data_IF_213030185096
#
_entry.id   IF_213030185096
#
_cell.length_a   1.000
_cell.length_b   1.000
_cell.length_c   1.000
_cell.angle_alpha   90.00
_cell.angle_beta   90.00
_cell.angle_gamma   90.00
#
_symmetry.space_group_name_H-M   'P 1'
#
loop_
_entity.id
_entity.type
_entity.pdbx_description
1 polymer ?
#
# COMPACT_ATOMS: atom_id res chain seq x y z
N UNK A 1 29.04 -70.75 1.96
CA UNK A 1 27.80 -70.82 2.97
C UNK A 1 27.67 -70.30 3.81
N UNK A 2 26.84 -69.86 3.43
CA UNK A 2 25.50 -68.55 4.18
C UNK A 2 25.61 -68.61 5.95
N UNK A 3 26.33 -67.83 7.09
CA UNK A 3 25.24 -67.09 7.55
C UNK A 3 25.90 -66.65 9.23
N UNK A 4 25.00 -65.31 9.51
CA UNK A 4 25.15 -64.59 10.58
C UNK A 4 24.89 -65.46 11.95
N UNK A 5 24.83 -64.24 12.58
CA UNK A 5 24.92 -63.03 13.51
C UNK A 5 25.93 -62.57 14.94
N UNK A 6 26.00 -62.17 15.33
CA UNK A 6 25.35 -61.15 16.51
C UNK A 6 25.82 -59.93 17.19
N UNK A 7 25.51 -58.84 17.43
CA UNK A 7 25.59 -57.53 18.48
C UNK A 7 25.54 -58.04 19.70
N UNK A 8 25.35 -57.28 20.72
CA UNK A 8 25.72 -55.77 21.20
C UNK A 8 26.61 -55.70 22.51
N UNK A 9 26.92 -54.18 22.07
CA UNK A 9 27.18 -53.90 23.46
C UNK A 9 27.33 -52.53 23.69
N UNK A 10 27.59 -51.06 24.12
CA UNK A 10 27.94 -49.71 24.29
C UNK A 10 27.60 -49.36 25.95
N UNK A 11 28.27 -48.72 26.74
CA UNK A 11 28.88 -47.57 26.45
C UNK A 11 29.86 -46.84 26.98
N UNK A 12 30.42 -45.51 26.85
CA UNK A 12 30.97 -44.76 27.72
C UNK A 12 32.72 -44.49 27.62
N UNK A 13 33.15 -43.39 27.99
CA UNK A 13 32.80 -42.04 27.66
C UNK A 13 34.70 -41.30 27.61
N UNK A 14 34.66 -40.79 26.65
CA UNK A 14 35.64 -39.33 26.54
C UNK A 14 35.24 -38.33 25.75
N UNK A 15 35.29 -37.32 26.20
CA UNK A 15 34.90 -35.63 25.89
C UNK A 15 35.14 -35.29 24.66
N UNK A 16 34.65 -34.49 23.82
CA UNK A 16 34.95 -33.89 22.59
C UNK A 16 34.24 -32.90 22.91
N UNK A 17 35.27 -31.71 22.98
CA UNK A 17 34.84 -29.99 22.90
C UNK A 17 34.63 -29.55 21.66
N UNK A 18 33.61 -29.54 21.18
CA UNK A 18 32.91 -28.92 19.89
C UNK A 18 33.04 -27.22 20.26
N UNK A 19 33.67 -27.05 19.11
CA UNK A 19 33.63 -25.20 18.97
C UNK A 19 32.50 -25.00 18.52
N UNK A 20 31.80 -23.64 19.01
CA UNK A 20 30.71 -22.92 19.20
C UNK A 20 30.51 -22.77 17.84
N UNK A 21 29.25 -22.52 17.02
CA UNK A 21 29.02 -21.89 15.75
C UNK A 21 28.88 -20.43 16.49
N UNK A 22 29.46 -19.22 15.67
CA UNK A 22 28.67 -18.04 16.27
C UNK A 22 27.60 -18.21 16.22
N UNK A 23 26.43 -17.34 16.74
CA UNK A 23 25.25 -17.43 16.68
C UNK A 23 24.82 -16.65 15.38
N UNK A 24 24.34 -17.56 14.30
CA UNK A 24 23.22 -16.81 13.02
C UNK A 24 22.25 -15.72 13.46
N UNK A 25 22.48 -14.61 13.31
CA UNK A 25 21.76 -13.64 13.29
C UNK A 25 20.74 -14.01 12.45
N UNK A 26 19.51 -14.28 12.81
CA UNK A 26 18.17 -14.42 12.18
C UNK A 26 17.69 -13.11 11.62
N UNK A 27 17.77 -12.60 10.66
CA UNK A 27 17.43 -11.32 10.03
C UNK A 27 15.98 -11.33 10.22
N UNK A 28 15.25 -10.54 10.84
CA UNK A 28 13.72 -10.78 10.96
C UNK A 28 13.43 -10.57 9.99
N UNK A 29 12.21 -11.70 9.59
CA UNK A 29 11.78 -11.36 8.63
C UNK A 29 10.42 -9.96 8.23
N UNK A 30 10.49 -9.56 6.91
CA UNK A 30 10.48 -8.01 6.84
C UNK A 30 8.91 -7.55 7.13
N UNK A 31 7.91 -8.65 7.11
CA UNK A 31 6.46 -8.71 7.30
C UNK A 31 6.20 -8.66 8.99
N UNK A 32 6.22 -7.63 9.66
CA UNK A 32 5.55 -7.50 11.09
C UNK A 32 4.38 -6.14 10.83
N UNK A 33 3.47 -5.77 10.72
CA UNK A 33 2.96 -4.06 10.81
C UNK A 33 3.23 -3.34 12.02
N UNK A 34 4.04 -2.56 11.33
CA UNK A 34 4.51 -1.92 12.41
C UNK A 34 3.46 -0.42 12.17
N UNK A 35 2.72 -0.54 13.40
CA UNK A 35 1.77 0.61 13.15
C UNK A 35 2.34 2.09 12.66
N UNK A 36 1.99 2.63 11.76
CA UNK A 36 2.23 3.59 10.81
C UNK A 36 2.24 4.78 11.52
N UNK A 37 3.39 5.11 11.97
CA UNK A 37 3.78 6.65 12.32
C UNK A 37 4.48 6.78 11.11
N UNK A 38 3.98 7.01 9.97
CA UNK A 38 4.77 7.80 9.24
C UNK A 38 5.15 9.15 9.45
N UNK A 39 6.90 9.98 9.63
CA UNK A 39 6.63 11.40 9.81
C UNK A 39 5.91 11.91 9.45
N UNK A 40 5.38 13.35 9.98
CA UNK A 40 4.19 14.44 9.58
C UNK A 40 4.63 14.49 7.79
N UNK A 41 3.91 14.30 7.22
CA UNK A 41 4.02 14.53 5.69
C UNK A 41 4.46 15.89 5.71
N UNK A 42 5.89 16.18 4.65
CA UNK A 42 6.62 17.25 4.43
C UNK A 42 5.85 17.86 3.21
N UNK A 43 6.38 19.05 2.89
CA UNK A 43 5.79 19.65 1.91
C UNK A 43 4.33 20.61 2.17
N UNK A 44 3.84 21.18 0.66
CA UNK A 44 1.98 21.44 0.97
C UNK A 44 1.18 20.22 1.41
N UNK A 45 0.83 19.14 1.25
CA UNK A 45 0.07 18.28 1.92
C UNK A 45 0.45 18.17 3.33
N UNK A 46 1.82 18.35 3.95
CA UNK A 46 2.07 18.36 5.71
C UNK A 46 1.51 19.83 6.07
N UNK A 47 1.72 20.99 5.33
CA UNK A 47 1.46 22.16 5.58
C UNK A 47 -0.09 22.34 5.64
N UNK A 48 -0.96 21.66 4.68
CA UNK A 48 -2.37 21.24 4.77
C UNK A 48 -2.87 20.26 6.10
N UNK A 49 -2.23 19.45 6.25
CA UNK A 49 -2.56 18.68 7.20
C UNK A 49 -2.82 19.18 8.93
N UNK A 50 -1.57 20.17 8.84
CA UNK A 50 -1.37 20.65 10.02
C UNK A 50 -2.75 22.17 9.89
N UNK A 51 -3.05 22.52 9.14
CA UNK A 51 -3.46 23.53 9.38
C UNK A 51 -5.36 22.65 9.30
N UNK A 52 -5.80 22.38 8.90
CA UNK A 52 -6.96 20.91 9.13
C UNK A 52 -6.98 20.69 10.97
N UNK A 53 -5.94 20.30 10.85
CA UNK A 53 -5.65 19.97 12.51
C UNK A 53 -5.95 21.12 13.42
N UNK A 54 -5.23 22.60 13.19
CA UNK A 54 -5.00 23.49 13.66
C UNK A 54 -6.63 24.26 13.76
N UNK A 55 -7.44 24.31 12.57
CA UNK A 55 -8.95 24.47 12.30
C UNK A 55 -9.35 23.39 13.17
N UNK A 56 -9.24 22.31 13.70
CA UNK A 56 -10.09 21.36 14.24
C UNK A 56 -10.10 21.77 15.39
N UNK A 57 -8.79 21.88 16.40
CA UNK A 57 -8.75 22.35 17.25
C UNK A 57 -9.36 23.83 17.92
N UNK A 58 -9.21 25.01 16.82
CA UNK A 58 -9.99 25.69 17.07
C UNK A 58 -10.97 26.34 17.36
N UNK A 59 -11.88 24.99 16.46
CA UNK A 59 -13.42 25.30 16.59
C UNK A 59 -13.77 24.03 17.98
N UNK A 60 -13.37 23.25 18.42
CA UNK A 60 -13.18 22.75 19.55
C UNK A 60 -12.71 23.73 20.76
N UNK A 61 -11.91 24.81 20.89
CA UNK A 61 -11.82 25.84 21.40
C UNK A 61 -12.62 26.79 21.67
N UNK A 62 -13.54 27.28 20.29
CA UNK A 62 -14.65 28.07 20.34
C UNK A 62 -15.88 27.14 20.81
N UNK A 63 -16.01 25.99 20.90
CA UNK A 63 -17.17 25.45 21.44
C UNK A 63 -17.06 25.41 22.90
N UNK A 64 -15.94 25.34 23.14
CA UNK A 64 -15.64 25.28 24.81
C UNK A 64 -15.60 26.82 25.64
N UNK A 65 -15.21 27.51 24.39
CA UNK A 65 -15.43 29.20 25.12
C UNK A 65 -16.89 29.76 25.20
N UNK A 66 -17.35 29.35 24.28
CA UNK A 66 -18.63 29.62 24.06
C UNK A 66 -19.64 29.12 25.48
N UNK A 67 -19.38 27.74 25.89
CA UNK A 67 -20.29 27.01 27.17
C UNK A 67 -19.82 27.74 28.18
N UNK A 68 -18.91 28.08 28.30
CA UNK A 68 -17.53 29.00 29.35
C UNK A 68 -18.37 30.56 29.43
N UNK A 69 -18.52 31.18 28.51
CA UNK A 69 -18.56 32.31 28.26
C UNK A 69 -20.44 32.62 28.53
N UNK A 70 -21.37 31.60 28.51
CA UNK A 70 -22.57 31.51 28.71
C UNK A 70 -22.92 31.28 30.16
N UNK A 71 -21.88 30.38 30.55
CA UNK A 71 -22.10 30.00 32.09
C UNK A 71 -21.68 31.01 33.17
N UNK A 72 -20.87 31.49 32.23
CA UNK A 72 -20.19 32.94 32.96
C UNK A 72 -21.25 34.50 33.41
N UNK A 73 -22.14 33.75 33.62
CA UNK A 73 -23.63 34.99 33.67
C UNK A 73 -23.30 35.12 35.16
N UNK A 74 -22.94 36.39 35.07
CA UNK A 74 -23.47 37.83 36.38
C UNK A 74 -21.96 37.81 36.99
N UNK A 75 -20.62 37.57 37.35
CA UNK A 75 -20.18 37.44 38.75
C UNK A 75 -18.75 38.71 38.43
N UNK A 76 -18.23 39.11 37.27
CA UNK A 76 -17.30 39.99 36.91
C UNK A 76 -17.25 41.00 36.06
N UNK A 77 -17.95 42.56 36.13
CA UNK A 77 -17.57 43.45 35.37
C UNK A 77 -16.12 43.58 34.93
N UNK A 78 -15.62 43.30 34.22
CA UNK A 78 -14.50 43.81 33.20
C UNK A 78 -13.34 42.26 31.91
N UNK A 79 -14.23 41.37 32.60
CA UNK A 79 -13.78 40.37 31.59
C UNK A 79 -14.33 40.18 30.45
N UNK A 80 -13.79 41.02 29.53
CA UNK A 80 -14.34 40.98 27.85
C UNK A 80 -14.70 39.37 27.32
N UNK A 81 -15.88 39.18 26.27
CA UNK A 81 -16.13 37.79 26.06
C UNK A 81 -14.94 37.04 25.43
N UNK A 82 -14.36 36.19 25.20
CA UNK A 82 -13.38 36.12 24.30
C UNK A 82 -13.59 34.85 23.37
N UNK A 83 -15.41 35.01 23.28
CA UNK A 83 -15.57 34.38 21.97
C UNK A 83 -15.47 34.86 20.66
N UNK A 84 -15.14 36.54 20.73
CA UNK A 84 -15.02 37.21 19.07
C UNK A 84 -13.70 36.85 18.97
N UNK A 85 -12.38 36.27 19.96
CA UNK A 85 -10.88 36.41 19.40
C UNK A 85 -10.99 34.89 19.11
N UNK A 86 -11.96 33.73 19.76
CA UNK A 86 -11.92 32.50 19.11
C UNK A 86 -12.48 32.49 17.64
N UNK A 87 -13.43 33.25 16.96
CA UNK A 87 -14.31 33.54 15.76
C UNK A 87 -13.03 33.54 14.93
N UNK A 88 -12.15 34.99 15.25
CA UNK A 88 -11.13 35.24 14.36
C UNK A 88 -10.26 34.50 14.08
N UNK A 89 -9.99 33.49 15.49
CA UNK A 89 -8.58 32.19 15.22
C UNK A 89 -9.24 31.42 13.78
N UNK A 90 -10.78 30.97 13.74
CA UNK A 90 -11.45 30.32 12.85
C UNK A 90 -11.15 30.53 11.87
N UNK A 91 -11.89 31.89 11.28
CA UNK A 91 -11.37 32.51 10.56
C UNK A 91 -10.11 33.04 9.65
N UNK A 92 -9.07 32.89 10.76
CA UNK A 92 -7.35 32.68 10.00
C UNK A 92 -7.30 31.42 9.65
N UNK A 93 -7.53 30.54 10.27
CA UNK A 93 -7.76 28.89 9.91
C UNK A 93 -7.87 28.78 8.45
N UNK A 94 -9.25 29.13 8.14
CA UNK A 94 -10.18 29.10 7.10
C UNK A 94 -9.23 29.74 6.32
N UNK A 95 -9.09 30.96 6.10
CA UNK A 95 -8.12 31.68 5.04
C UNK A 95 -7.03 31.38 4.31
N UNK A 96 -6.19 30.55 5.53
CA UNK A 96 -5.04 30.06 5.15
C UNK A 96 -5.47 28.83 4.36
N UNK A 97 -6.50 27.70 4.87
CA UNK A 97 -6.69 26.72 3.89
C UNK A 97 -6.87 26.77 2.71
N UNK A 98 -8.14 27.92 2.34
CA UNK A 98 -7.80 28.60 0.98
C UNK A 98 -6.81 28.74 0.09
N UNK A 99 -6.05 29.64 0.57
CA UNK A 99 -5.10 29.93 0.29
C UNK A 99 -4.00 28.22 -0.71
N UNK A 100 -3.86 27.46 0.51
CA UNK A 100 -3.03 26.81 0.82
C UNK A 100 -3.56 25.26 -0.34
N UNK A 101 -5.21 25.47 -0.51
CA UNK A 101 -5.75 24.59 -1.54
C UNK A 101 -5.63 25.04 -2.89
N UNK A 102 -5.13 26.17 -3.31
CA UNK A 102 -5.01 26.72 -5.11
C UNK A 102 -4.15 25.99 -5.01
N UNK A 103 -2.70 25.61 -4.35
CA UNK A 103 -1.16 24.79 -4.51
C UNK A 103 -1.47 23.34 -4.92
N UNK A 104 -3.05 22.72 -4.37
CA UNK A 104 -3.19 21.29 -4.52
C UNK A 104 -3.44 20.74 -5.55
N UNK A 105 -3.18 19.94 -6.30
CA UNK A 105 -3.26 19.10 -8.06
C UNK A 105 -4.10 17.90 -7.83
N UNK A 106 -4.17 17.31 -6.59
CA UNK A 106 -4.19 16.01 -6.32
C UNK A 106 -5.73 15.88 -6.73
N UNK A 107 -5.61 15.01 -7.71
CA UNK A 107 -7.54 14.42 -8.55
C UNK A 107 -7.97 13.07 -7.57
N UNK A 108 -9.04 13.65 -7.13
CA UNK A 108 -9.60 12.75 -5.89
C UNK A 108 -10.60 12.22 -6.75
N UNK A 109 -10.66 10.74 -6.48
CA UNK A 109 -11.88 9.79 -7.32
C UNK A 109 -13.29 10.06 -6.81
N UNK A 110 -14.60 10.34 -7.05
CA UNK A 110 -15.99 10.86 -6.70
C UNK A 110 -15.88 9.31 -5.50
N UNK A 111 -15.45 8.49 -6.20
CA UNK A 111 -16.02 7.48 -4.91
C UNK A 111 -15.56 7.66 -3.54
N UNK A 112 -14.30 7.91 -3.30
CA UNK A 112 -13.29 8.25 -2.46
C UNK A 112 -14.21 9.84 -1.30
N UNK A 113 -14.80 10.22 -2.03
CA UNK A 113 -15.59 10.87 -1.43
C UNK A 113 -17.07 10.82 -0.80
N UNK A 114 -17.65 9.95 -1.59
CA UNK A 114 -19.09 8.78 -1.28
C UNK A 114 -18.96 8.41 -0.11
N UNK A 115 -17.27 7.70 -0.07
CA UNK A 115 -17.21 6.72 1.15
C UNK A 115 -17.05 7.52 2.44
N UNK A 116 -16.55 8.86 2.51
CA UNK A 116 -16.35 10.21 3.28
C UNK A 116 -17.61 10.19 3.96
N UNK A 117 -18.67 10.68 2.99
CA UNK A 117 -19.84 11.04 3.42
C UNK A 117 -20.71 9.92 4.57
N UNK A 118 -20.43 8.91 3.81
CA UNK A 118 -20.86 7.63 4.09
C UNK A 118 -20.68 7.08 5.42
N UNK A 119 -19.33 7.84 5.84
CA UNK A 119 -18.56 7.61 7.33
C UNK A 119 -17.96 6.09 6.88
N UNK A 120 -17.42 5.48 5.72
CA UNK A 120 -16.63 4.18 5.38
C UNK A 120 -15.54 4.66 4.80
N UNK A 121 -14.12 4.00 5.54
CA UNK A 121 -12.92 4.13 5.27
C UNK A 121 -12.59 4.04 3.67
N UNK A 122 -11.89 4.84 3.50
CA UNK A 122 -11.79 5.31 1.94
C UNK A 122 -10.50 3.93 1.51
N UNK A 123 -9.49 3.77 2.25
CA UNK A 123 -8.97 2.77 2.30
C UNK A 123 -9.21 1.87 1.35
N UNK A 124 -10.33 1.29 1.92
CA UNK A 124 -11.04 -0.04 0.97
C UNK A 124 -11.12 0.11 -0.07
N UNK A 125 -11.49 1.31 -0.95
CA UNK A 125 -11.11 1.91 -2.54
C UNK A 125 -10.03 0.75 -2.87
N UNK A 126 -9.08 1.40 -2.25
CA UNK A 126 -7.10 1.21 -3.18
C UNK A 126 -7.19 -0.24 -2.90
N UNK A 127 -7.79 -0.58 -1.49
CA UNK A 127 -7.50 -2.51 -1.67
C UNK A 127 -7.81 -3.32 -2.56
N UNK A 128 -9.80 -2.16 -2.67
CA UNK A 128 -10.77 -3.62 -3.79
C UNK A 128 -9.63 -3.12 -5.59
N UNK A 129 -9.12 -2.22 -5.69
CA UNK A 129 -8.83 -1.93 -6.93
C UNK A 129 -7.83 -2.57 -7.34
N UNK A 130 -6.46 -2.63 -5.83
CA UNK A 130 -5.12 -3.63 -6.32
C UNK A 130 -5.63 -4.82 -5.94
N UNK A 131 -6.66 -5.95 -5.18
CA UNK A 131 -7.01 -6.87 -5.53
C UNK A 131 -7.51 -6.96 -6.61
N UNK A 132 -8.44 -6.20 -7.46
CA UNK A 132 -8.92 -6.70 -8.76
C UNK A 132 -7.71 -6.65 -9.76
N UNK A 133 -7.23 -5.71 -9.43
CA UNK A 133 -6.04 -5.26 -10.50
C UNK A 133 -4.91 -6.78 -10.63
N UNK A 134 -4.68 -7.41 -9.11
CA UNK A 134 -3.58 -8.40 -9.48
C UNK A 134 -4.61 -9.68 -9.95
N UNK A 135 -5.86 -9.76 -9.53
CA UNK A 135 -6.91 -10.89 -10.12
C UNK A 135 -6.99 -10.47 -11.58
N UNK A 136 -6.95 -9.35 -12.16
CA UNK A 136 -7.27 -9.42 -13.34
C UNK A 136 -5.97 -9.87 -14.33
N UNK A 137 -4.73 -8.72 -13.96
CA UNK A 137 -3.74 -9.52 -14.23
C UNK A 137 -3.33 -11.02 -14.63
N UNK A 138 -3.20 -11.48 -13.07
CA UNK A 138 -3.26 -12.63 -13.23
C UNK A 138 -3.49 -13.97 -14.20
N UNK A 139 -5.19 -13.37 -14.41
CA UNK A 139 -6.41 -14.22 -15.51
C UNK A 139 -6.00 -13.60 -16.47
N UNK A 140 -5.57 -12.71 -16.87
CA UNK A 140 -4.47 -12.05 -18.37
C UNK A 140 -3.57 -13.06 -18.53
N UNK A 141 -2.82 -13.32 -17.84
CA UNK A 141 -1.49 -14.04 -18.07
C UNK A 141 -2.12 -15.79 -18.15
N UNK A 142 -3.16 -16.20 -17.65
CA UNK A 142 -3.60 -17.31 -17.93
C UNK A 142 -3.88 -17.42 -19.21
N UNK A 143 -4.86 -16.70 -19.86
CA UNK A 143 -5.17 -16.33 -21.31
C UNK A 143 -4.25 -16.39 -22.41
N UNK A 144 -3.33 -16.01 -21.64
CA UNK A 144 -1.98 -15.32 -22.68
C UNK A 144 -0.98 -16.92 -22.99
N UNK A 145 -0.94 -17.68 -21.74
CA UNK A 145 -0.30 -18.78 -21.55
C UNK A 145 -1.38 -20.12 -22.22
N UNK A 146 -2.62 -19.92 -22.02
CA UNK A 146 -3.99 -20.99 -22.95
C UNK A 146 -3.42 -20.72 -24.04
N UNK A 147 -3.13 -19.58 -24.67
CA UNK A 147 -3.03 -19.35 -26.29
C UNK A 147 -2.22 -19.57 -27.04
N UNK A 148 -0.90 -19.65 -26.34
CA UNK A 148 0.00 -20.15 -26.45
C UNK A 148 0.49 -22.21 -26.83
N UNK A 149 -0.27 -22.27 -25.58
CA UNK A 149 -0.20 -24.01 -25.52
C UNK A 149 -1.01 -24.38 -26.60
N UNK A 150 -2.42 -23.90 -26.77
CA UNK A 150 -3.64 -24.10 -27.63
C UNK A 150 -2.33 -23.82 -29.28
N UNK A 151 -1.37 -22.79 -29.44
CA UNK A 151 -0.98 -22.42 -30.80
C UNK A 151 -0.13 -24.15 -30.67
N UNK A 152 0.38 -24.10 -29.67
CA UNK A 152 1.69 -25.23 -30.07
C UNK A 152 1.03 -26.69 -30.14
N UNK A 153 0.15 -26.56 -29.85
CA UNK A 153 -1.43 -28.06 -29.70
C UNK A 153 -1.72 -28.45 -31.12
N UNK A 154 -2.30 -27.04 -31.89
CA UNK A 154 -2.57 -26.96 -32.62
C UNK A 154 -1.75 -26.90 -33.80
N UNK A 155 -0.44 -26.49 -33.99
CA UNK A 155 0.79 -26.55 -34.81
C UNK A 155 1.53 -28.05 -34.98
N UNK A 156 1.60 -28.80 -33.38
CA UNK A 156 1.87 -30.59 -33.71
C UNK A 156 1.05 -31.35 -34.35
N UNK A 157 -0.44 -30.85 -33.99
CA UNK A 157 -1.47 -31.60 -34.61
C UNK A 157 -1.02 -31.83 -36.83
N UNK A 158 -1.41 -30.44 -36.58
CA UNK A 158 -0.82 -29.93 -38.32
C UNK A 158 -0.14 -30.41 -38.52
N UNK A 159 1.03 -30.55 -38.35
CA UNK A 159 2.45 -31.20 -38.63
C UNK A 159 2.32 -32.77 -38.76
N UNK A 160 1.87 -33.09 -37.58
CA UNK A 160 1.55 -34.97 -37.84
C UNK A 160 0.62 -35.39 -39.01
N UNK A 161 -0.33 -33.75 -39.45
CA UNK A 161 -1.30 -34.23 -40.75
C UNK A 161 -1.01 -33.81 -42.44
N UNK A 162 -0.37 -32.61 -42.02
CA UNK A 162 0.40 -32.51 -43.03
C UNK A 162 2.35 -31.85 -43.06
N UNK A 163 2.83 -33.05 -43.32
CA UNK A 163 4.49 -32.76 -42.73
C UNK A 163 5.27 -31.49 -43.63
N UNK A 164 4.49 -31.40 -44.92
CA UNK A 164 5.03 -30.21 -45.45
C UNK A 164 5.02 -29.10 -45.29
N UNK A 165 3.94 -28.59 -44.34
CA UNK A 165 3.74 -27.22 -43.79
C UNK A 165 4.55 -26.90 -42.87
N UNK A 166 5.90 -27.39 -42.41
CA UNK A 166 7.14 -27.24 -41.13
C UNK A 166 7.48 -25.59 -41.27
N UNK A 167 8.12 -25.18 -42.87
CA UNK A 167 8.87 -23.98 -42.76
C UNK A 167 8.08 -23.07 -42.85
N UNK A 168 6.51 -23.38 -42.51
CA UNK A 168 5.37 -22.14 -42.59
C UNK A 168 5.12 -22.00 -41.14
N UNK A 169 4.90 -22.93 -40.43
CA UNK A 169 4.44 -22.62 -38.70
C UNK A 169 5.67 -22.34 -38.15
N UNK A 170 6.63 -22.54 -38.15
CA UNK A 170 7.93 -22.25 -37.49
C UNK A 170 8.53 -20.82 -37.73
N UNK A 171 8.29 -19.82 -38.61
CA UNK A 171 8.79 -18.65 -39.42
C UNK A 171 8.03 -17.82 -38.22
N UNK A 172 6.51 -17.84 -37.69
CA UNK A 172 5.75 -16.82 -36.72
C UNK A 172 5.98 -16.68 -35.29
N UNK A 173 7.37 -18.08 -35.28
CA UNK A 173 7.56 -17.48 -33.72
C UNK A 173 8.87 -16.43 -33.45
N UNK A 174 9.50 -16.69 -34.49
CA UNK A 174 10.57 -15.28 -34.12
C UNK A 174 10.41 -13.96 -34.57
N UNK A 175 8.87 -13.69 -34.48
CA UNK A 175 8.49 -12.45 -34.90
C UNK A 175 7.90 -11.65 -33.19
N UNK A 176 9.06 -12.20 -32.07
CA UNK A 176 8.74 -12.06 -30.65
C UNK A 176 8.72 -10.17 -30.63
N UNK A 177 8.04 -9.75 -29.84
CA UNK A 177 7.73 -7.67 -29.85
C UNK A 177 9.48 -7.73 -29.73
N UNK A 178 10.18 -7.11 -29.98
CA UNK A 178 10.96 -6.53 -29.47
C UNK A 178 10.92 -5.17 -28.81
N UNK A 179 10.01 -5.06 -27.68
CA UNK A 179 9.33 -3.89 -26.51
C UNK A 179 10.74 -2.73 -27.19
N UNK A 180 10.78 -1.92 -28.05
CA UNK A 180 11.81 -0.83 -27.55
C UNK A 180 11.71 -0.24 -26.89
N UNK A 181 13.38 -0.05 -26.22
CA UNK A 181 12.86 0.87 -25.05
C UNK A 181 12.33 2.36 -25.63
N UNK A 182 11.57 2.78 -24.60
CA UNK A 182 10.92 4.14 -24.95
C UNK A 182 11.88 5.46 -24.53
N UNK A 183 12.34 6.50 -25.35
CA UNK A 183 13.16 6.99 -25.19
C UNK A 183 12.53 7.87 -23.89
N UNK A 184 13.44 8.25 -22.91
CA UNK A 184 13.32 8.95 -21.77
C UNK A 184 13.25 10.32 -22.72
N UNK A 185 12.12 10.61 -22.19
CA UNK A 185 11.50 12.52 -22.74
C UNK A 185 12.40 13.32 -21.26
N UNK A 186 13.13 14.29 -22.06
CA UNK A 186 14.17 14.85 -20.98
C UNK A 186 12.73 15.99 -19.72
#
# INVERSE_FOLDING_TARGET
>A
MITHPASPTSPSSSAFVPAVPAPSTSTPAPDSPRLSQTPPPTGLQGDLEVELVGLANALYNLGTTVISDLSREKDKPGVGKQVGLRVNQVVDHLAALDHNSQNIQTMIPMQVLQDIDNAKNPMLLTKDRLERAATENQFMNGKIVAIESYRSYLNDALLQSFPELEPHLTTHDMMEVKLEPTPDVP
#
